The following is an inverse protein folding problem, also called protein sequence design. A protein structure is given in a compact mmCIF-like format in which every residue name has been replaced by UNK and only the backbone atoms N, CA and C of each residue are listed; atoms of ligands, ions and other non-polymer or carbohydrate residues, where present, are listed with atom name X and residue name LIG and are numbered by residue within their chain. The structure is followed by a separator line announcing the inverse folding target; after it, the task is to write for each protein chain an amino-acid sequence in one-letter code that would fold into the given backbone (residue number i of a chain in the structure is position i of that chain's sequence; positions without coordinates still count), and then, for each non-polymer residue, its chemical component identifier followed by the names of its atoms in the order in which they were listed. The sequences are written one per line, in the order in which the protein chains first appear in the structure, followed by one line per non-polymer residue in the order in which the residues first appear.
data_IF_782840184733
#
_entry.id   IF_782840184733
#
_cell.length_a   1.000
_cell.length_b   1.000
_cell.length_c   1.000
_cell.angle_alpha   90.00
_cell.angle_beta   90.00
_cell.angle_gamma   90.00
#
_symmetry.space_group_name_H-M   'P 1'
#
loop_
_entity.id
_entity.type
_entity.pdbx_description
1 polymer ?
#
# COMPACT_ATOMS: atom_id res chain seq x y z
N UNK A 1 -13.46 9.20 27.83
CA UNK A 1 -14.11 9.10 26.42
C UNK A 1 -13.07 7.48 26.17
N UNK A 2 -12.99 6.32 26.16
CA UNK A 2 -12.52 5.79 25.56
C UNK A 2 -11.85 5.90 24.11
N UNK A 3 -10.68 5.98 24.10
CA UNK A 3 -10.51 5.98 22.13
C UNK A 3 -10.70 4.99 21.19
N UNK A 4 -11.92 5.44 20.35
CA UNK A 4 -12.20 4.01 19.48
C UNK A 4 -11.25 3.46 19.17
N UNK A 5 -11.64 2.06 18.92
CA UNK A 5 -10.34 1.11 18.03
C UNK A 5 -9.90 1.42 17.22
N UNK A 6 -8.60 1.26 16.54
CA UNK A 6 -7.88 1.56 15.40
C UNK A 6 -8.67 0.63 14.34
N UNK A 7 -9.07 1.57 13.09
CA UNK A 7 -9.82 0.89 12.10
C UNK A 7 -8.95 -0.59 11.64
N UNK A 8 -10.02 -1.88 10.99
CA UNK A 8 -9.13 -2.70 10.33
C UNK A 8 -7.62 -3.44 11.57
N UNK A 9 -7.83 -3.26 12.77
CA UNK A 9 -6.20 -3.50 13.30
C UNK A 9 -5.96 -5.47 13.40
N UNK A 10 -7.09 -5.95 13.19
CA UNK A 10 -7.09 -7.47 13.25
C UNK A 10 -6.96 -7.79 11.69
N UNK A 11 -7.23 -7.05 10.73
CA UNK A 11 -7.21 -7.20 9.18
C UNK A 11 -6.45 -7.01 8.35
N UNK A 12 -5.79 -5.97 8.80
CA UNK A 12 -4.61 -5.27 8.05
C UNK A 12 -3.26 -5.41 8.58
N UNK A 13 -2.22 -5.84 7.86
CA UNK A 13 -0.84 -6.01 7.92
C UNK A 13 0.14 -4.33 7.63
N UNK A 14 0.93 -3.83 7.89
CA UNK A 14 1.87 -3.03 7.53
C UNK A 14 3.16 -3.73 6.43
N UNK A 15 3.29 -3.78 5.04
CA UNK A 15 4.54 -4.55 5.05
C UNK A 15 5.57 -3.34 4.54
N UNK A 16 7.16 -3.54 5.30
CA UNK A 16 7.71 -2.67 5.31
C UNK A 16 8.90 -2.97 4.60
N UNK A 17 9.44 -2.86 3.03
CA UNK A 17 11.00 -3.36 2.91
C UNK A 17 11.79 -2.23 3.45
N UNK A 18 13.10 -3.06 3.60
CA UNK A 18 14.15 -2.14 4.26
C UNK A 18 15.56 -2.59 3.79
N UNK A 19 16.28 -1.84 3.84
CA UNK A 19 17.34 -2.28 3.61
C UNK A 19 19.25 -1.28 4.93
N UNK A 20 18.27 -0.86 5.87
CA UNK A 20 18.78 0.20 6.60
C UNK A 20 18.10 0.44 8.19
N UNK A 21 18.46 1.06 8.69
CA UNK A 21 17.71 1.33 10.39
C UNK A 21 15.81 1.26 9.93
N UNK A 22 15.68 0.87 11.23
CA UNK A 22 13.76 1.63 11.45
C UNK A 22 13.52 2.60 12.04
N UNK A 23 14.36 3.82 12.53
CA UNK A 23 13.78 4.45 13.61
C UNK A 23 12.75 5.87 12.91
N UNK A 24 12.39 5.21 11.51
CA UNK A 24 11.62 6.09 10.75
C UNK A 24 10.27 5.74 11.66
N UNK A 25 10.01 3.85 12.33
CA UNK A 25 8.88 3.87 12.66
C UNK A 25 8.47 4.50 14.61
N UNK A 26 9.93 5.75 14.74
CA UNK A 26 9.00 5.93 15.81
C UNK A 26 8.57 7.33 15.89
N UNK A 27 8.82 8.08 14.33
CA UNK A 27 7.63 9.01 14.03
C UNK A 27 6.27 8.32 13.58
N UNK A 28 6.58 6.96 13.10
CA UNK A 28 4.77 6.52 12.73
C UNK A 28 4.37 6.00 13.68
N UNK A 29 5.00 6.05 15.25
CA UNK A 29 4.73 4.87 16.38
C UNK A 29 3.05 5.17 16.74
N UNK A 30 3.00 6.54 16.57
CA UNK A 30 1.19 6.83 17.45
C UNK A 30 0.10 5.96 16.35
N UNK A 31 0.87 5.97 14.87
CA UNK A 31 -0.39 5.36 13.80
C UNK A 31 -0.13 3.78 13.37
N UNK A 32 0.94 3.46 13.65
CA UNK A 32 1.53 1.95 13.30
C UNK A 32 1.27 1.22 14.55
N UNK A 33 1.69 1.18 15.74
CA UNK A 33 1.95 0.84 16.54
C UNK A 33 0.65 -0.37 17.11
N UNK A 34 -0.44 -0.05 16.31
CA UNK A 34 -1.36 -1.22 17.08
C UNK A 34 -1.64 -1.94 15.75
N UNK A 35 -0.81 -2.12 15.13
CA UNK A 35 -0.83 -2.98 13.89
C UNK A 35 0.06 -3.96 13.88
N UNK A 36 0.24 -5.11 13.15
CA UNK A 36 1.06 -6.42 13.03
C UNK A 36 1.63 -5.70 11.52
N UNK A 37 3.57 -5.68 12.03
CA UNK A 37 4.44 -5.31 10.66
C UNK A 37 4.76 -6.41 10.16
N UNK A 38 4.73 -6.31 9.03
CA UNK A 38 5.93 -7.49 8.07
C UNK A 38 6.84 -6.51 7.29
N UNK A 39 8.22 -6.75 7.82
CA UNK A 39 9.38 -6.42 7.96
C UNK A 39 10.21 -7.35 6.70
N UNK A 40 10.84 -6.91 5.78
CA UNK A 40 11.66 -7.81 4.34
C UNK A 40 12.63 -6.89 4.72
N UNK A 41 14.02 -7.96 5.09
CA UNK A 41 15.16 -7.19 5.12
C UNK A 41 15.26 -7.36 3.69
N UNK A 42 15.93 -6.67 3.06
CA UNK A 42 16.74 -6.57 1.24
C UNK A 42 18.41 -6.27 1.81
N UNK A 43 19.34 -6.77 0.65
CA UNK A 43 21.01 -6.46 1.30
C UNK A 43 21.07 -7.59 1.87
N UNK A 44 22.08 -7.05 2.89
CA UNK A 44 22.62 -8.36 3.60
C UNK A 44 22.44 -9.17 4.32
N UNK A 45 22.14 -10.15 5.09
CA UNK A 45 21.15 -10.85 5.23
C UNK A 45 22.36 -10.90 7.01
N UNK A 46 23.13 -10.85 7.08
CA UNK A 46 24.14 -10.95 8.09
C UNK A 46 24.21 -9.90 8.86
N UNK A 47 23.83 -8.54 7.97
CA UNK A 47 23.29 -7.04 8.99
C UNK A 47 22.25 -7.32 9.85
N UNK A 48 22.26 -7.27 11.22
CA UNK A 48 20.97 -6.97 11.93
C UNK A 48 20.35 -5.41 11.82
N UNK A 49 19.05 -5.45 11.60
CA UNK A 49 18.75 -4.48 11.54
C UNK A 49 17.36 -4.64 13.04
N UNK A 50 17.61 -3.46 13.75
CA UNK A 50 17.16 -3.43 14.76
C UNK A 50 15.63 -2.44 14.62
N UNK A 51 14.62 -3.12 15.14
CA UNK A 51 13.35 -2.38 15.09
C UNK A 51 13.26 -1.81 16.74
N UNK A 52 12.42 -0.74 16.35
CA UNK A 52 12.26 -0.29 18.05
C UNK A 52 11.09 -1.29 18.67
N UNK A 53 11.43 -1.20 20.07
CA UNK A 53 10.25 -1.92 21.11
C UNK A 53 9.63 -1.53 21.12
N UNK A 54 8.04 -2.32 21.26
CA UNK A 54 6.81 -2.19 21.27
C UNK A 54 6.03 -1.93 20.32
N UNK A 55 6.60 -3.04 18.99
CA UNK A 55 5.76 -3.03 18.25
C UNK A 55 5.43 -4.49 17.72
N UNK A 56 4.57 -5.05 17.53
CA UNK A 56 4.48 -6.39 16.92
C UNK A 56 4.76 -6.61 15.53
N UNK A 57 5.59 -7.94 15.28
CA UNK A 57 6.06 -7.69 13.80
C UNK A 57 7.03 -9.63 13.41
N UNK A 58 7.02 -9.49 12.64
CA UNK A 58 7.41 -10.65 11.77
C UNK A 58 8.54 -10.09 11.08
N UNK A 59 10.16 -10.32 10.64
CA UNK A 59 11.11 -9.64 10.46
C UNK A 59 11.55 -10.78 9.37
N UNK A 60 11.85 -10.81 8.53
CA UNK A 60 11.94 -11.98 6.56
C UNK A 60 13.34 -11.24 5.91
N UNK A 61 14.34 -12.01 6.23
CA UNK A 61 15.94 -11.53 5.62
C UNK A 61 15.92 -12.51 4.30
N UNK A 62 16.83 -12.78 3.72
CA UNK A 62 17.10 -13.32 1.82
C UNK A 62 17.14 -14.66 2.47
N UNK A 63 17.53 -15.04 3.81
CA UNK A 63 17.89 -16.66 4.10
C UNK A 63 16.41 -16.95 4.09
N UNK A 64 15.51 -16.19 4.83
CA UNK A 64 14.15 -16.88 5.32
C UNK A 64 13.20 -16.78 4.09
N UNK A 65 13.76 -16.56 3.01
CA UNK A 65 12.72 -16.28 1.88
C UNK A 65 13.38 -17.30 0.64
N UNK A 66 14.56 -17.78 1.00
CA UNK A 66 15.93 -19.00 0.01
C UNK A 66 14.92 -19.84 0.57
N UNK A 67 14.34 -20.16 2.44
CA UNK A 67 14.27 -21.32 2.66
C UNK A 67 12.53 -22.11 2.74
N UNK A 68 12.36 -20.27 2.61
CA UNK A 68 10.36 -20.85 2.24
C UNK A 68 10.23 -20.59 0.85
N UNK A 69 10.46 -20.38 -0.22
CA UNK A 69 10.57 -20.35 -1.23
C UNK A 69 11.64 -21.54 -2.37
N UNK A 70 12.49 -21.50 -1.77
CA UNK A 70 13.58 -22.82 -2.10
C UNK A 70 13.67 -22.41 -3.85
N UNK A 71 13.53 -23.43 -4.55
CA UNK A 71 14.01 -23.41 -5.79
C UNK A 71 13.21 -21.49 -6.52
N UNK A 72 12.29 -21.60 -5.85
CA UNK A 72 11.03 -20.57 -6.42
C UNK A 72 11.96 -18.74 -6.03
N UNK A 73 12.35 -19.04 -4.96
CA UNK A 73 13.05 -17.66 -4.53
C UNK A 73 13.74 -16.67 -5.22
N UNK A 74 14.17 -16.88 -6.58
CA UNK A 74 14.61 -15.77 -7.91
C UNK A 74 13.20 -15.13 -8.10
N UNK A 75 12.19 -14.99 -7.86
CA UNK A 75 10.93 -14.34 -8.59
C UNK A 75 11.17 -13.28 -7.40
N UNK A 76 11.49 -13.17 -5.77
CA UNK A 76 11.96 -12.39 -5.40
C UNK A 76 12.96 -11.58 -5.58
N UNK A 77 12.83 -10.22 -6.09
CA UNK A 77 13.82 -9.24 -6.42
C UNK A 77 15.32 -9.14 -5.15
N UNK A 78 16.09 -8.53 -5.29
CA UNK A 78 16.81 -8.47 -4.38
C UNK A 78 17.74 -7.47 -4.89
N UNK A 79 18.45 -6.30 -3.51
CA UNK A 79 19.00 -5.16 -3.54
C UNK A 79 17.81 -4.02 -4.39
N UNK A 80 16.53 -4.19 -4.01
CA UNK A 80 15.81 -3.23 -4.34
C UNK A 80 14.46 -3.23 -3.65
N UNK A 81 13.34 -2.51 -3.99
CA UNK A 81 12.57 -2.41 -2.70
C UNK A 81 11.46 -3.40 -3.29
N UNK A 82 11.15 -4.01 -4.19
CA UNK A 82 10.64 -4.80 -4.40
C UNK A 82 10.62 -6.42 -4.12
N UNK A 83 11.74 -6.54 -2.83
CA UNK A 83 11.54 -7.26 -1.87
C UNK A 83 10.19 -7.49 -0.99
N UNK A 84 9.63 -6.36 -0.85
CA UNK A 84 8.20 -6.74 -0.44
C UNK A 84 6.90 -7.47 -1.11
N UNK A 85 7.40 -7.82 -2.10
CA UNK A 85 6.17 -8.58 -2.90
C UNK A 85 6.37 -10.12 -1.75
N UNK A 86 7.28 -10.49 -1.50
CA UNK A 86 7.37 -11.59 -0.39
C UNK A 86 6.65 -11.30 0.93
N UNK A 87 6.67 -10.28 1.58
CA UNK A 87 5.80 -9.44 2.58
C UNK A 87 4.12 -9.32 2.27
N UNK A 88 3.80 -9.33 0.68
CA UNK A 88 2.22 -9.83 0.53
C UNK A 88 1.93 -11.09 0.15
N UNK A 89 2.99 -11.96 0.28
CA UNK A 89 2.60 -13.34 0.08
C UNK A 89 2.41 -14.21 0.86
N UNK A 90 3.11 -13.43 2.25
CA UNK A 90 3.08 -14.22 3.58
C UNK A 90 2.37 -13.70 4.71
N UNK A 91 1.62 -12.45 3.92
CA UNK A 91 0.34 -11.86 5.22
C UNK A 91 -0.62 -12.83 4.99
N UNK A 92 -1.65 -12.92 5.69
CA UNK A 92 -2.88 -13.78 6.10
C UNK A 92 -3.89 -12.85 6.13
N UNK A 93 -3.70 -11.58 6.28
CA UNK A 93 -4.69 -10.33 6.76
C UNK A 93 -5.27 -10.02 5.19
N UNK A 94 -6.73 -9.10 5.45
CA UNK A 94 -7.61 -9.32 4.13
C UNK A 94 -7.23 -7.89 3.92
N UNK A 95 -6.20 -7.08 4.54
CA UNK A 95 -5.77 -6.19 3.60
C UNK A 95 -3.67 -5.82 3.75
N UNK A 96 -3.52 -5.08 2.92
CA UNK A 96 -2.00 -5.19 3.36
C UNK A 96 -1.45 -3.06 2.93
N UNK A 97 -1.38 -2.63 3.95
CA UNK A 97 -0.76 -1.18 3.90
C UNK A 97 0.71 -1.28 3.64
N UNK A 98 1.00 -0.98 2.46
CA UNK A 98 2.85 -1.02 2.26
C UNK A 98 3.30 0.20 2.17
N UNK A 99 4.64 0.71 2.99
CA UNK A 99 5.64 1.64 2.89
C UNK A 99 6.51 1.12 3.38
N UNK A 100 7.62 2.71 2.57
CA UNK A 100 8.63 2.68 2.30
C UNK A 100 9.56 3.21 3.76
N UNK A 101 10.94 2.18 4.02
CA UNK A 101 11.32 2.77 5.24
C UNK A 101 12.08 4.72 5.26
N UNK A 102 11.66 4.87 4.21
CA UNK A 102 11.76 6.53 4.25
C UNK A 102 10.64 7.55 4.34
N UNK A 103 9.65 6.84 4.32
CA UNK A 103 8.63 7.82 3.97
C UNK A 103 8.18 8.59 5.42
N UNK A 104 8.21 9.69 5.53
CA UNK A 104 8.04 10.67 6.53
C UNK A 104 6.53 11.08 6.88
N UNK A 105 6.16 11.15 8.37
CA UNK A 105 4.82 11.51 8.67
C UNK A 105 4.78 12.93 8.03
N UNK A 106 3.70 13.41 7.42
CA UNK A 106 3.21 14.84 6.76
C UNK A 106 2.91 15.43 7.54
N UNK A 107 2.65 16.79 7.67
CA UNK A 107 2.15 17.51 8.62
C UNK A 107 0.96 18.91 7.78
N UNK A 108 -0.66 18.94 8.23
CA UNK A 108 -0.79 20.00 8.19
C UNK A 108 -0.54 20.98 8.08
N UNK A 109 -0.98 22.68 7.77
CA UNK A 109 -1.08 24.03 7.50
C UNK A 109 -0.52 24.11 9.47
N UNK A 110 -1.61 23.67 10.01
CA UNK A 110 -1.04 23.93 11.51
C UNK A 110 -0.34 22.80 12.64
N UNK A 111 0.50 22.57 11.39
CA UNK A 111 1.32 21.72 12.23
C UNK A 111 1.40 20.36 12.66
N UNK A 112 -0.02 19.87 12.53
CA UNK A 112 -0.36 18.42 13.36
C UNK A 112 -0.10 17.55 12.26
N UNK A 113 0.75 16.24 12.95
CA UNK A 113 0.60 15.22 12.12
C UNK A 113 -0.55 14.57 11.35
N UNK A 114 -0.23 14.01 10.23
CA UNK A 114 -1.13 13.31 9.08
C UNK A 114 -1.14 11.70 9.51
N UNK A 115 -2.52 11.09 9.68
CA UNK A 115 -2.79 10.15 9.99
C UNK A 115 -3.01 9.54 8.59
N UNK A 116 -2.19 9.23 7.55
CA UNK A 116 -2.26 8.73 6.24
C UNK A 116 -2.96 7.41 5.88
N UNK A 117 -2.46 6.27 7.38
CA UNK A 117 -3.01 5.22 7.18
C UNK A 117 -4.19 4.52 7.23
N UNK A 118 -4.92 5.83 8.22
CA UNK A 118 -6.34 5.89 8.63
C UNK A 118 -7.08 6.99 7.71
N UNK A 119 -6.27 7.34 7.13
CA UNK A 119 -7.27 8.54 5.98
C UNK A 119 -7.56 7.07 4.45
N UNK A 120 -6.62 6.31 4.21
CA UNK A 120 -6.48 5.31 3.31
C UNK A 120 -7.46 4.20 3.86
N UNK A 121 -7.13 3.40 4.73
CA UNK A 121 -8.42 2.91 5.04
C UNK A 121 -10.23 3.61 5.12
N UNK A 122 -10.24 4.62 5.62
CA UNK A 122 -11.43 5.66 5.44
C UNK A 122 -11.96 5.75 4.12
N UNK A 123 -10.90 5.38 2.94
CA UNK A 123 -11.24 5.60 1.25
C UNK A 123 -11.23 4.21 1.28
N UNK A 124 -10.96 3.28 1.34
CA UNK A 124 -10.67 1.83 1.28
C UNK A 124 -12.52 0.94 1.48
N UNK A 125 -13.01 1.81 2.96
CA UNK A 125 -14.07 1.15 2.81
C UNK A 125 -15.00 2.11 2.86
N UNK A 126 -14.93 3.63 2.08
CA UNK A 126 -16.24 4.25 2.09
C UNK A 126 -16.36 4.23 0.38
N UNK A 127 -17.11 3.69 -0.15
CA UNK A 127 -17.45 3.77 -1.57
C UNK A 127 -17.28 5.46 -2.11
N UNK A 128 -16.70 4.76 -3.14
CA UNK A 128 -16.41 6.52 -4.13
C UNK A 128 -17.84 6.26 -4.80
N UNK A 129 -18.38 8.09 -4.56
CA UNK A 129 -19.32 7.81 -4.94
C UNK A 129 -19.75 7.56 -6.38
N UNK A 130 -20.68 6.98 -6.45
CA UNK A 130 -20.96 6.11 -7.78
C UNK A 130 -20.71 6.76 -9.30
N UNK A 131 -20.96 7.75 -9.31
CA UNK A 131 -20.39 8.63 -10.19
C UNK A 131 -18.91 8.83 -10.30
N UNK A 132 -18.53 8.22 -11.36
CA UNK A 132 -17.17 9.29 -12.10
C UNK A 132 -17.17 10.14 -12.56
N UNK A 133 -16.48 11.46 -12.11
CA UNK A 133 -16.55 12.71 -12.32
C UNK A 133 -14.87 12.96 -12.91
N UNK A 134 -14.97 12.91 -14.53
CA UNK A 134 -13.32 13.98 -14.69
C UNK A 134 -13.90 14.97 -14.75
N UNK A 135 -12.91 15.90 -13.93
CA UNK A 135 -13.64 17.59 -13.61
C UNK A 135 -12.71 18.34 -15.14
N UNK A 136 -12.20 17.50 -16.12
CA UNK A 136 -11.50 18.18 -17.04
C UNK A 136 -12.07 18.37 -18.55
N UNK A 137 -13.59 17.75 -18.23
CA UNK A 137 -14.20 17.73 -19.63
C UNK A 137 -15.82 16.70 -19.63
N UNK A 138 -16.66 16.91 -20.05
CA UNK A 138 -17.75 16.56 -20.31
C UNK A 138 -17.85 14.88 -21.28
N UNK A 139 -17.43 14.08 -20.24
CA UNK A 139 -17.14 12.70 -20.92
C UNK A 139 -18.71 12.47 -22.27
N UNK A 140 -19.71 12.68 -21.98
CA UNK A 140 -21.02 12.41 -22.40
C UNK A 140 -21.42 13.71 -24.01
N UNK A 141 -20.29 14.19 -23.76
CA UNK A 141 -20.19 15.60 -25.22
C UNK A 141 -19.94 14.22 -26.58
N UNK A 142 -20.76 14.62 -27.70
CA UNK A 142 -20.73 14.06 -28.96
C UNK A 142 -19.06 13.91 -29.75
N UNK A 143 -18.27 12.88 -29.68
CA UNK A 143 -17.05 13.05 -30.07
C UNK A 143 -16.13 13.31 -28.98
N UNK A 144 -16.23 12.69 -28.05
CA UNK A 144 -15.23 12.85 -26.78
C UNK A 144 -15.23 11.25 -26.57
N UNK A 145 -13.88 11.07 -26.29
CA UNK A 145 -13.48 9.71 -25.78
C UNK A 145 -13.58 9.61 -24.15
N UNK A 146 -14.14 8.36 -23.62
CA UNK A 146 -13.86 7.68 -22.09
C UNK A 146 -12.05 7.35 -22.12
N UNK A 147 -11.60 8.19 -20.86
CA UNK A 147 -10.04 8.30 -20.74
C UNK A 147 -10.33 6.93 -19.63
N UNK A 148 -8.66 6.39 -19.98
CA UNK A 148 -8.48 5.19 -19.14
C UNK A 148 -8.87 5.48 -17.98
N UNK A 149 -9.73 4.42 -17.38
CA UNK A 149 -10.26 4.55 -15.93
C UNK A 149 -12.05 4.60 -15.70
N UNK A 150 -12.38 5.19 -16.94
CA UNK A 150 -13.82 5.39 -16.89
C UNK A 150 -14.32 3.82 -16.65
N UNK A 151 -15.73 3.52 -16.02
CA UNK A 151 -16.41 2.65 -15.68
C UNK A 151 -16.96 1.95 -16.71
N UNK A 152 -16.47 1.18 -17.48
CA UNK A 152 -17.02 0.39 -18.79
C UNK A 152 -18.39 0.36 -18.64
N UNK A 153 -19.25 0.11 -17.63
CA UNK A 153 -20.52 -0.49 -17.77
C UNK A 153 -21.45 1.35 -17.31
N UNK A 154 -20.82 2.34 -17.16
CA UNK A 154 -20.74 3.54 -17.53
C UNK A 154 -21.12 3.82 -19.02
N UNK A 155 -20.01 3.35 -20.03
CA UNK A 155 -19.75 3.45 -21.52
C UNK A 155 -21.09 3.27 -22.13
N UNK A 156 -21.62 1.95 -21.99
CA UNK A 156 -22.90 1.39 -22.90
C UNK A 156 -24.19 2.80 -23.09
N UNK A 157 -23.84 3.48 -22.00
CA UNK A 157 -25.37 4.50 -22.27
C UNK A 157 -25.12 5.21 -23.48
N UNK A 158 -24.08 5.94 -24.46
CA UNK A 158 -23.99 6.68 -24.84
C UNK A 158 -23.64 5.77 -26.35
N UNK A 159 -24.29 6.35 -27.59
CA UNK A 159 -23.73 5.66 -28.70
C UNK A 159 -22.71 6.06 -28.92
N UNK A 160 -21.54 4.55 -29.32
CA UNK A 160 -20.22 5.36 -29.30
C UNK A 160 -19.90 5.45 -31.43
N UNK A 161 -19.52 6.70 -31.77
CA UNK A 161 -19.81 7.09 -33.04
C UNK A 161 -18.67 5.81 -33.52
N UNK A 162 -19.58 4.47 -34.39
CA UNK A 162 -18.16 3.99 -35.19
C UNK A 162 -17.09 4.52 -35.79
N UNK A 163 -15.77 4.27 -35.50
CA UNK A 163 -14.87 3.80 -36.27
C UNK A 163 -13.91 3.01 -36.13
N UNK A 164 -13.69 2.46 -36.81
CA UNK A 164 -12.78 1.45 -37.55
C UNK A 164 -10.82 1.42 -36.75
N UNK A 165 -10.57 0.45 -36.37
CA UNK A 165 -9.49 0.49 -36.15
C UNK A 165 -8.66 0.06 -37.16
N UNK A 166 -7.66 0.56 -38.52
CA UNK A 166 -7.30 -0.37 -38.94
C UNK A 166 -5.84 0.10 -38.17
N UNK A 167 -4.66 -1.14 -38.47
CA UNK A 167 -3.40 -0.91 -37.22
C UNK A 167 -1.98 -0.46 -37.80
#
# INVERSE_FOLDING_TARGET
MAAAAPPLKDELDIVIPTIRNLEFLEMWRPFFQPYHLIIVQDGDPSKTIKVPDGFDYELYNRNDINRILGPKASCISFKDSACRCFGYMVSKKKYIFTIDDDCFVAKDPSGKQINALEQHIKNLLCPSTPLFFNTLYEPFREGSDFVRGYPFSLREACPQPSHTASG
#
